data_IF_400726825191
#
_entry.id   IF_400726825191
#
_cell.length_a   1.000
_cell.length_b   1.000
_cell.length_c   1.000
_cell.angle_alpha   90.00
_cell.angle_beta   90.00
_cell.angle_gamma   90.00
#
_symmetry.space_group_name_H-M   'P 1'
#
loop_
_entity.id
_entity.type
_entity.pdbx_description
1 polymer ?
#
# COMPACT_ATOMS: atom_id res chain seq x y z
N UNK A 1 17.41 10.98 2.50
CA UNK A 1 18.49 9.72 3.05
C UNK A 1 19.03 9.66 4.45
N UNK A 2 19.40 11.05 5.31
CA UNK A 2 19.91 10.93 6.59
C UNK A 2 19.61 9.60 7.03
N UNK A 3 18.13 9.58 7.40
CA UNK A 3 17.58 7.95 8.28
C UNK A 3 18.47 6.54 7.87
N UNK A 4 18.93 6.78 6.49
CA UNK A 4 19.84 5.42 6.31
C UNK A 4 21.12 5.33 6.57
N UNK A 5 21.54 6.56 6.46
CA UNK A 5 23.10 6.40 7.26
C UNK A 5 23.05 6.53 9.41
N UNK A 6 22.05 6.85 9.74
CA UNK A 6 21.12 6.70 10.97
C UNK A 6 21.32 5.25 11.44
N UNK A 7 20.31 4.68 10.33
CA UNK A 7 20.35 3.00 10.17
C UNK A 7 21.21 2.22 10.58
N UNK A 8 22.48 2.33 9.66
CA UNK A 8 23.57 1.92 9.65
C UNK A 8 24.48 2.02 10.90
N UNK A 9 24.43 3.17 11.39
CA UNK A 9 25.43 3.75 12.74
C UNK A 9 24.78 2.94 13.37
N UNK A 10 23.01 2.46 13.83
CA UNK A 10 22.53 1.96 14.52
C UNK A 10 22.71 0.46 14.67
N UNK A 11 22.77 0.41 13.62
CA UNK A 11 23.05 -1.47 13.21
C UNK A 11 23.96 -2.14 14.27
N UNK A 12 25.39 -0.67 14.28
CA UNK A 12 26.59 -1.04 15.23
C UNK A 12 26.56 -1.16 16.30
N UNK A 13 25.40 -0.56 17.27
CA UNK A 13 25.35 -0.36 18.63
C UNK A 13 24.58 -1.54 18.93
N UNK A 14 24.71 -1.58 20.09
CA UNK A 14 23.18 -2.06 21.22
C UNK A 14 21.45 -1.51 21.41
N UNK A 15 21.64 -0.41 20.59
CA UNK A 15 20.27 0.31 20.83
C UNK A 15 19.23 -0.09 19.93
N UNK A 16 18.82 -0.72 20.64
CA UNK A 16 17.55 -1.34 19.58
C UNK A 16 15.85 -0.64 19.20
N UNK A 17 16.07 0.45 19.94
CA UNK A 17 15.04 1.52 19.83
C UNK A 17 14.75 1.96 18.43
N UNK A 18 13.49 1.73 18.22
CA UNK A 18 13.09 2.67 16.71
C UNK A 18 11.92 3.75 16.72
N UNK A 19 11.34 3.35 17.97
CA UNK A 19 10.49 4.50 18.29
C UNK A 19 10.71 5.99 18.20
N UNK A 20 10.35 6.87 17.45
CA UNK A 20 10.62 8.67 17.42
C UNK A 20 12.14 8.87 17.20
N UNK A 21 12.93 7.27 16.13
CA UNK A 21 14.14 7.91 15.40
C UNK A 21 14.19 7.75 14.24
N UNK A 22 13.39 6.76 13.72
CA UNK A 22 13.12 7.06 12.07
C UNK A 22 11.65 7.73 12.04
N UNK A 23 11.36 7.71 10.92
CA UNK A 23 10.46 8.45 10.14
C UNK A 23 9.26 7.45 10.23
N UNK A 24 8.19 7.70 10.44
CA UNK A 24 7.01 6.66 10.19
C UNK A 24 6.54 6.26 8.73
N UNK A 25 6.48 7.69 7.59
CA UNK A 25 6.19 7.18 6.82
C UNK A 25 7.51 7.87 5.67
N UNK A 26 7.39 7.42 4.46
CA UNK A 26 8.50 7.87 3.67
C UNK A 26 7.28 7.83 2.55
N UNK A 27 6.98 9.13 1.89
CA UNK A 27 5.44 9.59 0.76
C UNK A 27 4.37 8.78 1.65
N UNK A 28 3.90 7.77 0.68
CA UNK A 28 2.96 7.17 0.76
C UNK A 28 3.11 5.46 1.72
N UNK A 29 4.64 5.02 1.94
CA UNK A 29 4.69 3.92 2.30
C UNK A 29 4.96 4.22 4.08
N UNK A 30 4.44 3.66 4.70
CA UNK A 30 4.94 3.07 5.44
C UNK A 30 6.16 2.70 6.25
N UNK A 31 7.30 2.96 6.97
CA UNK A 31 8.47 2.55 7.12
C UNK A 31 8.68 2.22 8.45
N UNK A 32 9.22 0.62 8.32
CA UNK A 32 9.22 0.05 9.73
C UNK A 32 10.30 0.02 9.60
N UNK A 33 11.01 -0.33 11.12
CA UNK A 33 13.04 -0.46 11.60
C UNK A 33 12.52 -1.49 12.42
N UNK A 34 13.79 -2.45 12.44
CA UNK A 34 13.83 -3.44 13.39
C UNK A 34 15.34 -3.54 13.65
N UNK A 35 15.79 -3.63 14.98
CA UNK A 35 17.68 -4.21 15.13
C UNK A 35 17.58 -5.34 15.90
N UNK A 36 16.35 -6.23 15.77
CA UNK A 36 15.83 -7.16 16.85
C UNK A 36 15.46 -6.78 17.77
N UNK A 37 15.26 -7.90 18.82
CA UNK A 37 13.82 -8.20 20.01
C UNK A 37 14.82 -8.66 20.90
N UNK A 38 14.95 -8.16 22.04
CA UNK A 38 15.95 -8.66 23.16
C UNK A 38 17.62 -8.59 23.03
N UNK A 39 18.02 -9.13 21.75
CA UNK A 39 19.13 -9.09 21.23
C UNK A 39 19.34 -8.76 19.72
N UNK A 40 20.61 -7.97 19.58
CA UNK A 40 20.60 -7.56 17.66
C UNK A 40 20.64 -8.36 17.47
N UNK A 41 20.19 -8.49 16.06
CA UNK A 41 19.67 -9.03 14.90
C UNK A 41 21.07 -8.94 14.31
N UNK A 42 21.37 -10.37 13.66
CA UNK A 42 22.45 -10.44 12.51
C UNK A 42 22.54 -9.61 11.38
N UNK A 43 20.75 -9.53 10.82
CA UNK A 43 20.26 -9.26 9.53
C UNK A 43 19.33 -7.68 10.04
N UNK A 44 19.51 -6.63 10.88
CA UNK A 44 18.57 -5.38 11.10
C UNK A 44 17.85 -4.92 9.80
N UNK A 45 17.08 -4.10 9.57
CA UNK A 45 16.20 -3.72 8.54
C UNK A 45 15.44 -3.16 8.62
N UNK A 46 15.16 -2.20 7.80
CA UNK A 46 14.23 -1.27 7.24
C UNK A 46 13.58 -0.92 6.12
N UNK A 47 12.26 -1.67 6.21
CA UNK A 47 10.81 -1.71 5.44
C UNK A 47 9.99 -0.52 4.79
N UNK A 48 9.99 -0.85 3.87
CA UNK A 48 8.76 0.60 3.29
C UNK A 48 6.99 -0.17 2.90
N UNK A 49 6.06 -0.04 3.65
CA UNK A 49 4.71 -1.17 3.32
C UNK A 49 3.76 -0.20 2.70
N UNK A 50 3.33 -0.90 2.03
CA UNK A 50 1.65 -0.49 1.55
C UNK A 50 0.46 -0.61 2.64
N UNK A 51 -0.20 -0.07 2.64
CA UNK A 51 -1.82 -0.41 3.38
C UNK A 51 -1.88 -1.29 3.15
N UNK A 52 -2.29 -2.03 4.70
CA UNK A 52 -2.78 -3.99 4.44
C UNK A 52 -1.72 -4.96 4.61
N UNK A 53 -0.28 -4.33 4.39
CA UNK A 53 0.69 -5.06 4.33
C UNK A 53 1.61 -5.19 5.92
N UNK A 54 2.22 -5.98 5.87
CA UNK A 54 2.90 -5.89 6.82
C UNK A 54 4.09 -7.20 6.88
N UNK A 55 5.52 -6.55 7.83
CA UNK A 55 6.52 -7.76 7.52
C UNK A 55 6.65 -9.23 7.69
N UNK A 56 5.53 -9.29 8.76
CA UNK A 56 5.06 -11.04 8.68
C UNK A 56 4.04 -11.88 7.49
N UNK A 57 3.79 -10.47 6.86
CA UNK A 57 2.55 -10.98 5.77
C UNK A 57 2.83 -9.99 4.95
N UNK A 58 3.04 -9.94 3.56
CA UNK A 58 2.97 -9.03 2.03
C UNK A 58 4.57 -9.18 1.46
N UNK A 59 4.89 -8.47 -0.06
CA UNK A 59 6.14 -7.97 -0.39
C UNK A 59 6.46 -6.57 -0.23
N UNK A 60 7.27 -6.26 -0.10
CA UNK A 60 7.55 -4.83 0.21
C UNK A 60 9.08 -4.28 -0.32
N UNK A 61 9.90 -3.42 -0.38
CA UNK A 61 10.64 -3.02 -0.40
C UNK A 61 10.98 -2.83 0.83
N UNK A 62 12.60 -3.03 0.88
CA UNK A 62 13.74 -3.18 2.28
C UNK A 62 15.03 -3.28 2.25
N UNK A 63 15.50 -2.53 3.23
CA UNK A 63 17.03 -2.42 2.97
C UNK A 63 17.30 -3.50 4.11
N UNK A 64 17.98 -4.56 3.37
CA UNK A 64 18.53 -5.43 4.48
C UNK A 64 20.36 -5.52 5.19
N UNK A 65 20.27 -5.10 6.60
CA UNK A 65 22.32 -5.01 6.59
C UNK A 65 22.39 -6.14 7.11
N UNK A 66 23.17 -7.02 6.03
CA UNK A 66 24.40 -8.57 6.81
C UNK A 66 25.38 -7.39 6.97
N UNK A 67 25.20 -7.93 8.65
CA UNK A 67 26.40 -7.06 9.61
C UNK A 67 27.92 -7.83 9.07
N UNK A 68 27.71 -9.33 9.34
CA UNK A 68 28.98 -10.20 9.35
C UNK A 68 29.63 -10.26 7.91
N UNK A 69 28.76 -9.40 6.90
CA UNK A 69 29.50 -9.74 5.33
C UNK A 69 29.67 -8.02 5.05
N UNK A 70 29.74 -7.09 5.53
CA UNK A 70 29.32 -5.09 5.51
C UNK A 70 28.59 -5.24 4.28
N UNK A 71 27.33 -5.72 4.19
CA UNK A 71 26.54 -5.83 2.65
C UNK A 71 24.95 -5.14 3.00
N UNK A 72 25.04 -3.95 2.65
CA UNK A 72 23.57 -3.42 2.93
C UNK A 72 23.02 -3.58 1.18
N UNK A 73 21.76 -4.11 1.28
CA UNK A 73 20.64 -4.84 0.46
C UNK A 73 19.67 -3.91 0.03
N UNK A 74 19.46 -3.65 -1.04
CA UNK A 74 18.32 -3.13 -1.58
C UNK A 74 17.60 -4.21 -1.88
N UNK A 75 16.34 -4.45 -1.52
CA UNK A 75 15.83 -5.86 -1.54
C UNK A 75 13.83 -5.26 -2.30
N UNK A 76 13.99 -6.24 -3.34
CA UNK A 76 12.29 -7.10 -3.32
C UNK A 76 12.61 -7.97 -2.44
N UNK A 77 11.60 -7.54 -1.21
CA UNK A 77 11.28 -8.20 0.58
C UNK A 77 10.06 -8.46 0.03
N UNK A 78 10.55 -10.60 0.41
CA UNK A 78 9.48 -11.40 0.84
C UNK A 78 9.02 -11.70 2.32
N UNK A 79 7.99 -11.77 2.22
CA UNK A 79 7.47 -12.34 4.21
C UNK A 79 8.33 -13.48 4.75
N UNK A 80 8.71 -13.62 5.16
CA UNK A 80 9.76 -15.37 5.83
C UNK A 80 8.17 -15.58 6.69
N UNK A 81 7.67 -15.69 7.03
CA UNK A 81 6.33 -15.71 8.32
C UNK A 81 5.41 -16.11 7.37
N UNK A 82 4.59 -15.65 6.35
CA UNK A 82 2.91 -16.11 6.03
C UNK A 82 3.52 -15.97 4.26
N UNK A 83 2.95 -17.04 3.22
CA UNK A 83 3.22 -16.55 2.16
C UNK A 83 1.67 -15.84 2.16
N UNK A 84 2.03 -14.91 1.07
CA UNK A 84 0.98 -14.00 0.50
C UNK A 84 -0.16 -13.96 -0.32
N UNK A 85 0.45 -15.02 -1.01
CA UNK A 85 -0.23 -15.47 -2.51
C UNK A 85 -0.05 -15.47 -3.22
N UNK A 86 0.50 -13.86 -3.32
CA UNK A 86 0.79 -13.05 -4.11
C UNK A 86 2.34 -12.49 -4.24
N UNK A 87 2.73 -11.97 -5.31
CA UNK A 87 4.60 -11.46 -4.99
C UNK A 87 4.87 -10.22 -6.02
N UNK A 88 5.99 -9.92 -6.04
CA UNK A 88 6.58 -9.16 -7.28
C UNK A 88 6.57 -9.89 -8.47
N UNK A 89 6.23 -8.80 -9.48
CA UNK A 89 5.71 -9.27 -10.66
C UNK A 89 7.22 -10.31 -10.85
N UNK A 90 6.51 -11.29 -12.14
CA UNK A 90 7.05 -12.42 -12.16
C UNK A 90 8.44 -11.87 -13.26
N UNK A 91 8.29 -10.82 -14.07
CA UNK A 91 9.61 -10.25 -15.14
C UNK A 91 10.72 -9.90 -14.19
N UNK A 92 10.04 -9.35 -12.77
CA UNK A 92 11.38 -9.11 -11.74
C UNK A 92 11.71 -10.34 -11.42
N UNK A 93 11.03 -10.86 -10.45
CA UNK A 93 11.24 -12.29 -10.39
C UNK A 93 12.42 -13.08 -10.93
N UNK A 94 11.96 -13.05 -12.65
CA UNK A 94 12.99 -13.95 -13.45
C UNK A 94 14.52 -13.51 -13.46
N UNK A 95 14.34 -11.80 -13.60
CA UNK A 95 15.62 -11.34 -14.15
C UNK A 95 16.28 -10.65 -12.91
N UNK A 96 15.53 -11.14 -12.07
CA UNK A 96 16.81 -10.76 -10.42
C UNK A 96 17.36 -12.01 -9.83
N UNK A 97 18.05 -11.77 -8.98
CA UNK A 97 19.28 -13.04 -8.34
C UNK A 97 18.26 -12.92 -6.89
N UNK A 98 18.69 -14.19 -6.11
CA UNK A 98 17.97 -14.20 -4.81
C UNK A 98 19.00 -14.00 -4.10
N UNK A 99 18.73 -13.36 -2.80
CA UNK A 99 19.61 -12.83 -1.81
C UNK A 99 20.55 -14.21 -1.31
N UNK A 100 20.36 -15.51 -1.69
CA UNK A 100 21.19 -16.67 -1.17
C UNK A 100 22.14 -16.71 -2.28
N UNK A 101 21.56 -16.49 -2.88
CA UNK A 101 22.99 -16.30 -4.35
C UNK A 101 23.97 -14.82 -4.12
N UNK A 102 23.54 -14.07 -3.59
CA UNK A 102 24.31 -13.26 -3.11
C UNK A 102 24.94 -13.27 -1.84
N UNK A 103 24.67 -13.68 -0.97
CA UNK A 103 25.26 -13.64 0.49
C UNK A 103 25.01 -14.77 0.43
N UNK A 104 26.13 -15.46 0.78
CA UNK A 104 27.15 -16.81 1.49
C UNK A 104 25.91 -17.28 2.43
N UNK A 105 24.90 -18.17 2.60
CA UNK A 105 24.26 -18.81 4.11
C UNK A 105 23.42 -17.29 4.61
N UNK A 106 22.58 -16.55 3.86
CA UNK A 106 22.03 -15.61 5.15
C UNK A 106 21.30 -16.32 6.15
N UNK A 107 21.54 -15.53 7.35
CA UNK A 107 20.49 -15.82 7.98
C UNK A 107 19.14 -15.84 7.72
N UNK A 108 18.74 -15.11 7.28
CA UNK A 108 17.50 -14.37 6.27
C UNK A 108 17.43 -14.20 5.51
N UNK A 109 16.17 -13.92 4.97
CA UNK A 109 15.28 -13.05 3.77
C UNK A 109 16.16 -13.79 2.68
N UNK A 110 16.50 -15.11 2.50
CA UNK A 110 17.39 -15.82 1.56
C UNK A 110 16.47 -15.67 0.59
N UNK A 111 15.19 -15.76 0.17
CA UNK A 111 14.16 -15.88 -0.65
C UNK A 111 13.87 -14.86 -1.68
N UNK A 112 14.05 -13.65 -0.59
CA UNK A 112 14.18 -12.08 -1.23
C UNK A 112 14.77 -11.99 -2.30
N UNK A 113 14.58 -11.12 -3.02
CA UNK A 113 15.63 -10.67 -4.16
C UNK A 113 16.45 -9.65 -4.42
N UNK A 114 17.41 -9.29 -5.01
CA UNK A 114 18.32 -8.21 -4.60
C UNK A 114 17.94 -6.87 -6.25
N UNK A 115 17.78 -5.61 -5.49
CA UNK A 115 17.26 -4.91 -6.27
C UNK A 115 18.86 -4.15 -6.42
N UNK A 116 19.57 -3.83 -5.47
CA UNK A 116 20.95 -3.10 -5.38
C UNK A 116 21.59 -3.79 -3.98
N UNK A 117 22.97 -4.17 -3.98
CA UNK A 117 24.02 -4.38 -3.43
C UNK A 117 25.07 -3.41 -2.92
N UNK A 118 25.63 -3.02 -1.65
CA UNK A 118 25.97 -2.00 -1.49
C UNK A 118 27.32 -2.43 -0.72
N UNK A 119 28.46 -2.17 -0.68
CA UNK A 119 29.29 -2.35 0.70
C UNK A 119 29.37 -1.42 1.51
N UNK A 120 29.48 -1.64 2.73
CA UNK A 120 29.20 -0.49 4.17
C UNK A 120 30.63 -0.89 5.12
N UNK A 121 31.57 0.33 4.65
CA UNK A 121 32.27 0.38 5.89
C UNK A 121 33.13 1.23 6.89
N UNK A 122 33.53 1.32 7.68
CA UNK A 122 34.10 2.04 8.53
C UNK A 122 35.32 3.03 8.18
N UNK A 123 35.37 4.43 7.65
CA UNK A 123 36.20 5.11 7.66
C UNK A 123 36.26 5.83 8.70
N UNK A 124 37.37 5.49 9.61
CA UNK A 124 37.37 6.66 10.44
C UNK A 124 36.49 7.36 11.34
N UNK A 125 35.22 6.52 11.82
CA UNK A 125 33.90 6.77 12.54
C UNK A 125 32.82 7.18 11.86
N UNK A 126 32.89 7.22 10.87
CA UNK A 126 31.46 7.47 9.48
C UNK A 126 31.34 6.29 8.97
N UNK A 127 30.45 5.62 8.56
CA UNK A 127 30.01 4.36 8.17
C UNK A 127 30.20 4.75 6.82
N UNK A 128 30.58 4.31 5.19
CA UNK A 128 30.69 4.71 4.52
C UNK A 128 29.76 3.58 3.16
N UNK A 129 28.67 4.17 2.67
CA UNK A 129 27.73 3.32 1.51
C UNK A 129 28.76 3.63 0.27
N UNK A 130 29.09 2.30 -0.52
CA UNK A 130 29.69 2.10 -1.89
C UNK A 130 29.29 1.08 -2.81
N UNK A 131 29.38 1.34 -3.92
CA UNK A 131 28.94 0.54 -4.85
C UNK A 131 30.27 -0.17 -5.97
N UNK A 132 30.92 -1.06 -5.79
CA UNK A 132 32.40 -1.63 -6.39
C UNK A 132 33.33 -0.76 -5.87
N UNK A 133 33.24 -0.29 -4.38
CA UNK A 133 34.32 0.50 -4.19
C UNK A 133 34.24 2.24 -4.27
N UNK A 134 33.10 2.69 -4.76
CA UNK A 134 32.85 4.14 -5.35
C UNK A 134 31.86 4.10 -4.43
N UNK A 135 32.10 5.49 -3.25
CA UNK A 135 31.48 5.75 -2.41
C UNK A 135 29.29 6.73 -3.19
N UNK A 136 28.74 6.11 -2.57
CA UNK A 136 27.39 6.49 -3.07
C UNK A 136 26.73 8.04 -2.37
N UNK A 137 26.19 8.44 -3.44
CA UNK A 137 25.70 10.33 -2.55
C UNK A 137 24.40 9.68 -2.20
N UNK A 138 23.88 11.01 -1.52
CA UNK A 138 22.46 10.65 -1.20
C UNK A 138 21.65 10.74 -2.13
N UNK A 139 21.80 11.23 -3.53
CA UNK A 139 21.22 11.26 -4.42
C UNK A 139 20.98 10.00 -5.39
N UNK A 140 22.70 8.91 -5.11
CA UNK A 140 22.49 7.97 -5.63
C UNK A 140 21.25 6.67 -4.80
N UNK A 141 21.40 7.11 -3.83
CA UNK A 141 20.46 6.18 -2.73
C UNK A 141 19.22 6.46 -2.63
N UNK A 142 19.16 7.83 -3.21
CA UNK A 142 17.06 8.18 -3.59
C UNK A 142 17.20 7.51 -4.72
N UNK A 143 17.91 8.06 -5.94
CA UNK A 143 17.54 7.56 -7.06
C UNK A 143 17.17 5.91 -6.89
N UNK A 144 18.57 5.02 -6.58
CA UNK A 144 17.93 3.29 -6.38
C UNK A 144 16.44 3.35 -5.58
N UNK A 145 15.82 4.11 -4.55
CA UNK A 145 14.85 3.68 -3.80
C UNK A 145 13.69 4.45 -4.42
N UNK A 146 13.44 5.56 -5.46
CA UNK A 146 12.86 5.71 -5.88
C UNK A 146 12.24 4.94 -7.26
N UNK A 147 13.50 4.33 -7.73
CA UNK A 147 13.28 3.03 -8.50
C UNK A 147 12.68 2.15 -8.50
N UNK A 148 12.98 1.37 -7.24
CA UNK A 148 12.64 0.15 -6.48
C UNK A 148 11.14 0.71 -6.23
N UNK A 149 11.01 1.84 -5.93
CA UNK A 149 9.52 2.57 -5.29
C UNK A 149 8.29 2.51 -6.56
N UNK A 150 9.54 2.49 -8.05
CA UNK A 150 8.26 2.78 -9.13
C UNK A 150 8.13 1.45 -9.32
N UNK A 151 8.77 0.31 -9.25
CA UNK A 151 8.68 -1.31 -9.42
C UNK A 151 7.39 -1.36 -8.33
N UNK A 152 7.76 -0.83 -7.35
CA UNK A 152 6.79 -1.73 -6.59
C UNK A 152 5.40 -1.05 -6.59
N UNK A 153 5.28 0.18 -6.62
CA UNK A 153 3.61 0.58 -7.22
C UNK A 153 3.39 0.31 -7.93
N UNK A 154 3.91 -0.42 -9.06
CA UNK A 154 3.63 -1.20 -10.56
C UNK A 154 3.03 -2.26 -10.17
N UNK A 155 3.47 -3.08 -9.39
CA UNK A 155 3.67 -4.58 -8.81
C UNK A 155 1.78 -4.19 -8.13
N UNK A 156 1.77 -3.45 -7.80
CA UNK A 156 0.83 -2.89 -6.76
C UNK A 156 -0.22 -2.21 -7.85
N UNK A 157 0.25 -1.69 -8.45
CA UNK A 157 -0.98 -0.99 -9.59
C UNK A 157 -1.45 -2.22 -10.64
N UNK A 158 -0.29 -3.01 -10.84
CA UNK A 158 -1.12 -4.61 -11.66
C UNK A 158 -2.16 -5.24 -10.84
N UNK A 159 -1.64 -5.15 -9.44
CA UNK A 159 -2.94 -5.98 -8.67
C UNK A 159 -4.45 -4.77 -8.77
N UNK A 160 -4.15 -3.20 -9.07
CA UNK A 160 -5.02 -2.57 -8.52
C UNK A 160 -5.90 -2.47 -10.25
N UNK A 161 -5.02 -2.08 -11.37
CA UNK A 161 -5.75 -2.28 -12.53
C UNK A 161 -4.88 -2.33 -13.61
N UNK A 162 -4.77 -3.17 -14.46
CA UNK A 162 -4.69 -2.32 -16.12
C UNK A 162 -4.52 -1.18 -15.94
N UNK A 163 -3.27 -0.35 -16.01
CA UNK A 163 -2.75 0.45 -16.57
C UNK A 163 -2.46 1.90 -15.56
N UNK A 164 -0.83 2.14 -15.53
CA UNK A 164 -0.31 3.49 -15.37
C UNK A 164 0.03 3.84 -14.07
N UNK A 165 1.23 4.26 -14.44
CA UNK A 165 1.90 4.07 -12.79
C UNK A 165 2.97 5.64 -12.32
N UNK A 166 2.15 6.66 -13.14
CA UNK A 166 2.70 7.86 -12.78
C UNK A 166 1.26 8.81 -11.97
N UNK A 167 0.52 8.14 -12.67
CA UNK A 167 -0.88 8.76 -12.47
C UNK A 167 -1.58 7.97 -11.01
N UNK A 168 -0.89 6.87 -10.48
CA UNK A 168 -1.37 5.98 -9.44
C UNK A 168 -1.13 6.35 -7.95
N UNK A 169 -0.04 7.07 -7.72
CA UNK A 169 0.00 8.13 -6.82
C UNK A 169 -0.59 9.19 -6.12
N UNK A 170 -0.96 9.81 -7.40
CA UNK A 170 -2.52 10.77 -7.45
C UNK A 170 -3.58 9.96 -7.24
N UNK A 171 -3.91 8.99 -7.65
CA UNK A 171 -4.63 8.27 -7.81
C UNK A 171 -5.41 8.00 -6.20
N UNK A 172 -4.74 7.10 -5.81
CA UNK A 172 -4.99 6.35 -4.38
C UNK A 172 -4.65 7.59 -3.28
N UNK A 173 -3.98 8.71 -3.74
CA UNK A 173 -4.04 9.78 -2.48
C UNK A 173 -5.62 10.50 -2.58
N UNK A 174 -6.25 10.42 -3.82
CA UNK A 174 -7.36 11.00 -4.15
C UNK A 174 -8.41 9.83 -4.33
N UNK A 175 -8.83 8.46 -4.14
CA UNK A 175 -9.50 7.89 -3.76
C UNK A 175 -9.69 7.94 -1.81
N UNK A 176 -8.57 7.47 -1.24
CA UNK A 176 -8.61 7.79 0.21
C UNK A 176 -9.23 9.45 0.56
N UNK A 177 -8.91 10.11 -0.49
CA UNK A 177 -9.47 11.52 0.34
C UNK A 177 -10.87 11.47 -0.26
N UNK A 178 -11.39 11.29 -1.42
CA UNK A 178 -12.50 10.99 -1.58
C UNK A 178 -13.67 10.21 -0.44
N UNK A 179 -12.92 9.32 -0.31
CA UNK A 179 -13.79 8.22 0.54
C UNK A 179 -13.72 9.32 2.59
N UNK A 180 -12.71 9.55 2.88
CA UNK A 180 -12.32 10.69 4.09
C UNK A 180 -13.17 11.68 3.85
N UNK A 181 -13.51 12.08 2.37
CA UNK A 181 -13.92 13.71 2.56
C UNK A 181 -15.94 12.85 2.39
N UNK A 182 -16.32 12.27 2.10
CA UNK A 182 -17.70 11.03 1.59
C UNK A 182 -18.37 11.66 3.60
N UNK A 183 -17.28 10.27 3.89
CA UNK A 183 -17.58 9.67 5.14
C UNK A 183 -17.20 11.23 6.11
N UNK A 184 -16.54 12.20 6.24
CA UNK A 184 -16.40 13.38 7.24
C UNK A 184 -18.11 14.11 6.64
N UNK A 185 -18.65 14.83 5.24
CA UNK A 185 -19.68 15.01 4.99
C UNK A 185 -21.00 14.36 5.11
N UNK A 186 -21.21 13.20 5.55
CA UNK A 186 -21.81 11.67 4.94
C UNK A 186 -22.71 12.32 5.19
N UNK A 187 -23.59 13.20 6.21
CA UNK A 187 -24.89 13.43 6.16
C UNK A 187 -25.22 15.08 5.54
N UNK A 188 -24.29 15.67 4.81
CA UNK A 188 -24.38 16.28 3.05
C UNK A 188 -24.35 15.85 2.20
N UNK A 189 -24.07 14.38 2.06
CA UNK A 189 -24.14 13.97 0.76
C UNK A 189 -25.74 13.17 0.20
N UNK A 190 -25.51 13.25 -0.88
CA UNK A 190 -27.17 12.02 -1.07
C UNK A 190 -26.95 11.09 -0.37
N UNK A 191 -26.16 10.41 -0.51
CA UNK A 191 -25.70 9.23 0.72
C UNK A 191 -26.49 9.07 1.97
N UNK A 192 -25.88 10.74 2.82
CA UNK A 192 -26.31 10.68 4.01
C UNK A 192 -27.95 10.56 4.11
N UNK A 193 -28.79 10.80 3.29
CA UNK A 193 -30.05 10.98 2.90
C UNK A 193 -30.69 9.76 2.81
N UNK A 194 -30.12 8.94 2.15
CA UNK A 194 -30.67 7.47 1.82
C UNK A 194 -30.36 6.33 2.63
N UNK A 195 -29.09 6.40 3.66
CA UNK A 195 -28.25 5.92 3.78
C UNK A 195 -27.87 5.99 5.66
N UNK A 196 -27.16 4.97 6.06
CA UNK A 196 -27.17 5.17 7.25
C UNK A 196 -25.55 4.80 7.62
N UNK A 197 -24.73 5.47 8.49
CA UNK A 197 -23.30 4.51 8.72
C UNK A 197 -23.23 3.59 9.70
N UNK A 198 -22.74 2.41 9.87
CA UNK A 198 -22.65 1.56 10.89
C UNK A 198 -21.77 1.90 12.48
N UNK A 199 -21.75 1.84 13.44
CA UNK A 199 -20.73 2.02 14.20
C UNK A 199 -20.82 0.86 15.45
N UNK A 200 -20.22 0.96 15.65
CA UNK A 200 -19.77 -0.81 16.79
C UNK A 200 -19.12 -0.14 17.90
N UNK A 201 -19.84 0.00 19.00
CA UNK A 201 -19.40 0.63 20.70
C UNK A 201 -18.93 1.62 20.72
N UNK A 202 -19.56 2.77 19.85
CA UNK A 202 -19.23 4.10 19.09
C UNK A 202 -18.37 4.25 18.16
N UNK A 203 -17.40 3.41 17.41
CA UNK A 203 -16.23 3.54 16.43
C UNK A 203 -16.95 3.04 15.43
N UNK A 204 -16.59 3.97 14.35
CA UNK A 204 -17.20 3.90 12.85
C UNK A 204 -16.51 2.44 12.00
N UNK A 205 -17.63 1.85 11.83
CA UNK A 205 -17.23 0.46 10.88
C UNK A 205 -17.46 0.26 9.33
N UNK A 206 -18.30 1.33 9.07
CA UNK A 206 -18.08 1.80 7.07
C UNK A 206 -17.12 1.54 6.75
N UNK A 207 -16.16 2.74 6.61
CA UNK A 207 -15.05 3.47 6.25
C UNK A 207 -14.07 1.77 6.15
N UNK A 208 -13.21 1.64 5.29
CA UNK A 208 -12.62 0.10 4.88
C UNK A 208 -13.08 -0.77 6.01
N UNK A 209 -14.12 -1.53 5.55
CA UNK A 209 -15.00 -2.24 6.12
C UNK A 209 -14.23 -3.79 6.11
N UNK A 210 -13.64 -4.20 7.57
CA UNK A 210 -12.93 -5.38 6.70
C UNK A 210 -13.33 -6.61 6.22
N UNK A 211 -13.29 -7.38 5.55
CA UNK A 211 -13.58 -8.54 5.67
C UNK A 211 -12.52 -9.52 5.12
N UNK A 212 -12.95 -10.86 5.26
CA UNK A 212 -12.07 -12.06 4.72
C UNK A 212 -11.30 -11.90 3.19
N UNK A 213 -11.65 -11.01 2.28
CA UNK A 213 -11.60 -10.84 1.28
C UNK A 213 -10.83 -9.90 0.57
N UNK A 214 -10.79 -8.67 1.59
CA UNK A 214 -10.58 -7.44 1.19
C UNK A 214 -10.87 -6.61 1.54
N UNK A 215 -10.99 -5.22 1.72
CA UNK A 215 -11.81 -3.93 2.35
C UNK A 215 -13.09 -3.81 1.46
N UNK A 216 -14.03 -3.43 2.28
CA UNK A 216 -15.00 -2.76 0.81
C UNK A 216 -14.86 -1.53 1.74
N UNK A 217 -14.46 -0.29 0.48
CA UNK A 217 -14.42 1.11 0.95
C UNK A 217 -15.40 2.16 1.75
N UNK A 218 -16.99 2.10 1.16
CA UNK A 218 -17.83 2.18 2.24
C UNK A 218 -18.82 1.38 2.37
N UNK A 219 -19.22 0.56 3.65
CA UNK A 219 -20.51 -0.58 4.03
C UNK A 219 -21.24 0.47 4.76
N UNK A 220 -22.70 0.98 3.94
CA UNK A 220 -23.98 1.28 4.79
C UNK A 220 -25.20 0.63 5.17
N UNK A 221 -26.14 0.85 5.31
CA UNK A 221 -27.34 0.62 5.62
C UNK A 221 -28.29 0.96 4.73
N UNK A 222 -29.15 1.19 3.87
CA UNK A 222 -30.24 1.63 3.51
C UNK A 222 -31.09 1.92 4.99
N UNK A 223 -31.38 3.49 5.18
CA UNK A 223 -32.56 3.74 5.87
C UNK A 223 -33.67 3.22 5.96
N UNK A 224 -34.49 3.12 4.73
CA UNK A 224 -35.54 2.51 4.59
C UNK A 224 -35.66 0.86 4.38
N UNK A 225 -35.07 0.07 4.22
CA UNK A 225 -34.97 -0.96 3.93
C UNK A 225 -34.14 -1.83 5.35
N UNK A 226 -33.25 -1.41 5.94
CA UNK A 226 -32.54 -2.41 7.06
C UNK A 226 -31.16 -2.91 5.71
N UNK A 227 -31.17 -2.87 4.79
CA UNK A 227 -30.30 -3.75 3.97
C UNK A 227 -29.16 -3.25 3.75
N UNK A 228 -27.69 -4.27 3.71
CA UNK A 228 -26.80 -3.62 3.28
C UNK A 228 -26.39 -3.06 1.93
N UNK A 229 -25.57 -1.99 1.63
CA UNK A 229 -25.09 -1.36 0.34
C UNK A 229 -23.61 -1.19 1.00
N UNK A 230 -23.21 -1.59 -0.80
CA UNK A 230 -21.75 -1.59 -0.63
C UNK A 230 -21.56 -0.65 -1.74
N UNK A 231 -20.44 0.50 -1.11
CA UNK A 231 -20.04 1.35 -1.85
C UNK A 231 -18.76 1.42 -2.24
N UNK A 232 -18.56 1.28 -3.49
CA UNK A 232 -17.07 1.00 -4.21
C UNK A 232 -16.31 2.82 -4.83
N UNK A 233 -15.53 3.58 -4.65
CA UNK A 233 -15.12 4.70 -4.77
C UNK A 233 -14.07 4.55 -5.83
N UNK A 234 -14.20 5.15 -6.86
CA UNK A 234 -13.16 5.44 -8.52
C UNK A 234 -13.03 6.63 -8.75
N UNK A 235 -11.76 7.08 -8.82
CA UNK A 235 -11.58 8.83 -8.81
C UNK A 235 -11.46 8.96 -10.11
N UNK A 236 -11.00 8.19 -11.34
CA UNK A 236 -11.41 8.27 -12.51
C UNK A 236 -12.93 7.81 -13.40
N UNK A 237 -12.99 7.81 -14.46
CA UNK A 237 -13.00 6.49 -15.51
C UNK A 237 -12.99 5.43 -14.75
N UNK A 238 -14.19 3.98 -14.29
CA UNK A 238 -14.12 3.02 -14.65
C UNK A 238 -15.00 2.19 -15.43
N UNK A 239 -14.41 0.77 -15.93
CA UNK A 239 -15.01 -0.19 -16.68
C UNK A 239 -15.32 -1.21 -15.50
N UNK A 240 -15.86 -2.65 -16.37
CA UNK A 240 -16.55 -3.70 -16.05
C UNK A 240 -15.73 -4.29 -14.97
N UNK A 241 -14.38 -4.34 -15.03
CA UNK A 241 -13.85 -4.97 -13.34
C UNK A 241 -14.41 -4.03 -11.96
N UNK A 242 -14.77 -3.02 -12.13
CA UNK A 242 -14.93 -2.45 -10.57
C UNK A 242 -16.29 -2.97 -10.71
N UNK A 243 -17.37 -3.50 -11.70
CA UNK A 243 -18.59 -4.35 -11.58
C UNK A 243 -18.58 -6.08 -11.00
N UNK A 244 -17.15 -6.46 -11.14
CA UNK A 244 -16.49 -7.55 -10.58
C UNK A 244 -16.02 -7.73 -9.07
N UNK A 245 -15.56 -6.41 -8.87
CA UNK A 245 -15.39 -6.16 -7.44
C UNK A 245 -16.44 -5.62 -6.84
N UNK A 246 -17.83 -5.07 -6.93
CA UNK A 246 -18.58 -5.01 -6.28
C UNK A 246 -19.23 -6.06 -5.95
N UNK A 247 -20.00 -6.94 -6.86
CA UNK A 247 -20.52 -8.18 -7.23
C UNK A 247 -19.97 -8.89 -5.91
N UNK A 248 -18.95 -9.23 -6.24
CA UNK A 248 -17.86 -9.98 -5.05
C UNK A 248 -18.72 -9.49 -3.87
N UNK A 249 -18.03 -8.42 -3.55
CA UNK A 249 -18.09 -7.92 -1.90
C UNK A 249 -19.86 -8.02 -1.62
N UNK A 250 -20.86 -7.65 -2.61
CA UNK A 250 -21.88 -8.06 -2.49
C UNK A 250 -22.76 -9.16 -1.96
N UNK A 251 -21.95 -10.37 -2.67
CA UNK A 251 -22.12 -12.18 -2.61
C UNK A 251 -21.67 -12.16 -1.07
N UNK A 252 -20.61 -11.82 -0.71
CA UNK A 252 -19.63 -11.92 0.74
C UNK A 252 -20.73 -11.26 1.52
N UNK A 253 -21.26 -9.88 1.39
CA UNK A 253 -22.41 -10.07 2.42
C UNK A 253 -23.54 -10.49 2.67
N UNK A 254 -24.16 -10.87 1.18
CA UNK A 254 -24.82 -11.77 1.67
C UNK A 254 -25.05 -12.94 1.99
N UNK A 255 -23.87 -13.81 1.90
CA UNK A 255 -23.05 -15.03 2.34
C UNK A 255 -23.10 -14.81 4.03
N UNK A 256 -22.16 -13.92 4.59
CA UNK A 256 -21.62 -13.52 5.75
C UNK A 256 -22.53 -12.68 6.89
N UNK A 257 -23.16 -11.71 6.51
CA UNK A 257 -24.22 -10.91 7.27
C UNK A 257 -25.25 -11.10 6.66
N UNK A 258 -25.47 -12.12 5.85
CA UNK A 258 -27.27 -12.98 5.49
C UNK A 258 -27.82 -11.89 5.14
N UNK A 259 -27.66 -10.77 4.25
CA UNK A 259 -28.34 -10.02 3.72
C UNK A 259 -28.67 -10.02 1.84
N UNK A 260 -29.52 -10.87 1.17
CA UNK A 260 -30.37 -11.26 0.37
C UNK A 260 -30.09 -10.20 -0.74
N UNK A 261 -30.56 -9.10 0.30
CA UNK A 261 -31.24 -7.88 -0.56
C UNK A 261 -30.04 -6.79 -0.58
N UNK A 262 -28.82 -7.30 -0.59
CA UNK A 262 -27.66 -6.09 -0.75
C UNK A 262 -27.40 -5.48 -2.19
N UNK A 263 -26.98 -3.99 -2.12
CA UNK A 263 -27.04 -2.89 -3.17
C UNK A 263 -25.58 -3.19 -2.94
N UNK A 264 -25.67 -2.68 -4.48
CA UNK A 264 -23.85 -2.05 -5.14
C UNK A 264 -24.33 -1.04 -5.20
N UNK A 265 -23.03 0.06 -4.94
CA UNK A 265 -22.65 1.38 -5.65
C UNK A 265 -21.20 1.72 -6.06
N UNK A 266 -21.71 2.33 -7.46
CA UNK A 266 -20.29 2.45 -7.96
C UNK A 266 -20.48 4.04 -7.90
N UNK A 267 -18.72 4.50 -7.24
CA UNK A 267 -19.46 6.14 -7.32
C UNK A 267 -17.85 6.26 -7.95
N UNK A 268 -17.86 7.16 -9.44
CA UNK A 268 -16.75 7.20 -10.60
C UNK A 268 -16.56 8.92 -10.94
N UNK A 269 -15.40 8.85 -11.37
CA UNK A 269 -15.04 10.15 -12.24
C UNK A 269 -16.12 10.46 -13.94
N UNK A 270 -16.25 9.35 -14.16
CA UNK A 270 -16.61 9.12 -15.59
C UNK A 270 -16.99 7.91 -15.71
N UNK A 271 -18.06 7.80 -16.76
CA UNK A 271 -18.71 6.57 -17.36
C UNK A 271 -18.19 5.80 -18.54
N UNK A 272 -17.62 4.93 -18.76
CA UNK A 272 -17.62 4.05 -19.87
C UNK A 272 -18.88 3.20 -20.62
N UNK A 273 -18.59 3.05 -21.66
CA UNK A 273 -19.17 2.10 -22.42
C UNK A 273 -19.09 0.28 -22.26
N UNK A 274 -18.19 0.19 -21.46
CA UNK A 274 -17.89 -1.16 -20.31
C UNK A 274 -18.48 -1.44 -20.02
N UNK A 275 -18.50 -0.46 -18.99
CA UNK A 275 -18.99 -0.21 -17.38
C UNK A 275 -20.71 -0.31 -17.85
N UNK A 276 -20.92 0.92 -18.73
CA UNK A 276 -22.71 0.73 -19.43
C UNK A 276 -22.84 -1.20 -19.55
N UNK A 277 -22.44 -1.95 -20.45
CA UNK A 277 -23.00 -2.92 -20.34
C UNK A 277 -22.78 -3.92 -19.76
N UNK A 278 -21.95 -4.01 -18.76
CA UNK A 278 -21.65 -4.66 -17.47
C UNK A 278 -22.68 -4.34 -16.46
N UNK A 279 -22.83 -3.07 -16.02
CA UNK A 279 -24.08 -2.75 -15.29
C UNK A 279 -25.22 -3.10 -15.54
N UNK A 280 -25.15 -3.00 -17.08
CA UNK A 280 -27.20 -4.07 -17.26
C UNK A 280 -27.31 -4.89 -17.01
N UNK A 281 -26.27 -5.81 -16.95
CA UNK A 281 -26.28 -7.25 -15.75
C UNK A 281 -26.38 -7.22 -14.97
N UNK A 282 -25.99 -6.52 -14.65
CA UNK A 282 -26.28 -6.60 -12.97
C UNK A 282 -27.30 -5.23 -12.22
N UNK A 283 -28.70 -5.70 -12.12
CA UNK A 283 -29.31 -4.51 -11.84
C UNK A 283 -29.72 -4.21 -10.18
N UNK A 284 -28.83 -4.18 -9.72
CA UNK A 284 -28.48 -4.02 -8.30
C UNK A 284 -27.58 -3.32 -8.00
N UNK A 285 -26.75 -3.09 -8.97
CA UNK A 285 -25.50 -1.77 -9.15
C UNK A 285 -26.14 -0.52 -9.55
N UNK A 286 -25.96 0.34 -8.67
CA UNK A 286 -26.47 1.83 -8.62
C UNK A 286 -24.98 2.35 -9.57
N UNK A 287 -24.99 3.67 -10.18
CA UNK A 287 -23.89 4.28 -10.54
C UNK A 287 -24.05 5.49 -10.24
N UNK A 288 -22.70 6.42 -9.59
CA UNK A 288 -23.08 7.84 -9.33
C UNK A 288 -21.68 8.28 -9.78
N UNK A 289 -22.26 9.50 -10.29
CA UNK A 289 -20.67 10.61 -10.94
C UNK A 289 -20.57 11.40 -10.18
N UNK A 290 -19.07 11.51 -9.79
CA UNK A 290 -18.73 12.63 -8.63
C UNK A 290 -17.73 14.06 -9.57
N UNK A 291 -18.31 14.79 -9.36
CA UNK A 291 -17.12 16.45 -9.64
C UNK A 291 -16.61 17.14 -8.76
N UNK A 292 -15.60 17.36 -9.01
CA UNK A 292 -14.87 18.47 -7.84
C UNK A 292 -14.46 19.77 -8.72
N UNK A 293 -15.03 20.70 -8.07
CA UNK A 293 -15.29 21.94 -8.53
C UNK A 293 -14.57 23.16 -7.61
N UNK A 294 -12.98 23.37 -7.93
CA UNK A 294 -12.11 24.19 -7.42
C UNK A 294 -12.08 25.71 -7.65
N UNK A 295 -12.68 26.57 -7.01
CA UNK A 295 -12.76 27.91 -7.81
C UNK A 295 -11.96 29.06 -6.82
N UNK A 296 -10.70 29.41 -7.15
CA UNK A 296 -10.01 30.17 -6.45
C UNK A 296 -10.15 31.77 -7.21
N UNK A 297 -10.20 32.69 -6.01
CA UNK A 297 -10.76 34.12 -6.55
C UNK A 297 -9.65 34.96 -5.55
N UNK A 298 -9.08 35.94 -6.69
CA UNK A 298 -8.28 36.74 -6.00
C UNK A 298 -9.04 38.07 -5.24
N UNK A 299 -7.74 38.20 -3.85
CA UNK A 299 -8.81 39.30 -3.14
C UNK A 299 -8.44 41.04 -3.84
N UNK A 300 -8.98 41.48 -4.43
CA UNK A 300 -8.36 42.78 -5.14
C UNK A 300 -8.63 43.67 -3.56
N UNK A 301 -7.73 44.47 -3.55
CA UNK A 301 -7.70 45.71 -2.72
C UNK A 301 -8.29 46.66 -2.79
#
# INVERSE_FOLDING_TARGET
MQFLHDFIKQAHSDNLKTKDLYPNSFGDLEVRVSFGQGNPAKVPWLGFLASGMSISNGYYPVYLYFKDEEALVLAYGISETNDFGVSWDEQIIESKYLISEAIQSPPRYGDSYVFRHYSVKNKSGSWEIAIDGVAVTAQNLQSDLNELFSQYRKCLDIEVSDKSSDLSKGLFYMEKQLEDFIIRNWDETEFGEQYELIFQDGVLKSQQYSTSIGPIDILAKDKKTGSHVVIELKRDQTSDDTVGQVARYMGWVKEELKDPDVKGIIVAGSFDQRLHYAQQMVPNIDVFLYQVDFKLSEYKK
#
